data_IF_908975458593
#
_entry.id   IF_908975458593
#
_cell.length_a   1.000
_cell.length_b   1.000
_cell.length_c   1.000
_cell.angle_alpha   90.00
_cell.angle_beta   90.00
_cell.angle_gamma   90.00
#
_symmetry.space_group_name_H-M   'P 1'
#
loop_
_entity.id
_entity.type
_entity.pdbx_description
1 polymer ?
#
# COMPACT_ATOMS: atom_id res chain seq x y z
N UNK A 1 16.34 -0.20 -11.28
CA UNK A 1 15.71 0.61 -10.62
C UNK A 1 17.04 1.98 -10.03
N UNK A 2 16.60 3.03 -10.31
CA UNK A 2 17.30 4.52 -9.67
C UNK A 2 17.38 4.63 -8.76
N UNK A 3 18.23 4.52 -7.48
CA UNK A 3 17.47 4.95 -6.23
C UNK A 3 18.39 6.47 -6.38
N UNK A 4 17.70 7.68 -5.72
CA UNK A 4 18.14 8.47 -5.26
C UNK A 4 19.15 9.09 -4.14
N UNK A 5 19.90 9.17 -3.90
CA UNK A 5 20.48 9.33 -2.60
C UNK A 5 19.94 10.33 -2.05
N UNK A 6 20.22 9.96 -0.48
CA UNK A 6 19.95 11.69 0.14
C UNK A 6 20.95 12.59 0.11
N UNK A 7 20.55 13.89 0.07
CA UNK A 7 21.61 14.76 0.05
C UNK A 7 21.64 15.71 0.90
N UNK A 8 20.16 15.84 1.79
CA UNK A 8 20.65 16.47 2.72
C UNK A 8 19.14 16.07 3.85
N UNK A 9 19.30 15.77 4.70
CA UNK A 9 18.26 15.80 6.17
C UNK A 9 18.25 16.87 7.40
N UNK A 10 17.19 17.20 8.17
CA UNK A 10 17.03 18.26 8.68
C UNK A 10 15.88 17.30 9.61
N UNK A 11 16.67 17.15 10.96
CA UNK A 11 15.75 16.74 12.23
C UNK A 11 14.91 17.63 12.75
N UNK A 12 14.11 17.80 13.20
CA UNK A 12 13.25 18.74 14.12
C UNK A 12 13.22 18.59 15.61
N UNK A 13 12.79 19.37 16.50
CA UNK A 13 12.67 18.32 17.90
C UNK A 13 11.08 17.77 18.01
N UNK A 14 10.44 18.48 16.97
CA UNK A 14 8.97 17.84 17.19
C UNK A 14 9.26 16.76 16.61
N UNK A 15 10.48 15.39 16.00
CA UNK A 15 9.78 14.49 15.46
C UNK A 15 10.12 14.33 14.19
N UNK A 16 9.53 14.86 13.75
CA UNK A 16 9.63 14.99 11.57
C UNK A 16 11.25 15.59 11.64
N UNK A 17 10.89 14.74 10.24
CA UNK A 17 12.66 14.90 9.46
C UNK A 17 11.56 15.07 8.09
N UNK A 18 12.44 15.91 7.74
CA UNK A 18 12.84 16.49 6.08
C UNK A 18 14.02 15.78 5.60
N UNK A 19 13.94 15.50 4.65
CA UNK A 19 14.74 14.92 3.77
C UNK A 19 14.82 15.31 2.05
N UNK A 20 15.98 15.92 1.59
CA UNK A 20 16.39 16.27 0.14
C UNK A 20 16.59 14.91 -0.57
N UNK A 21 16.08 14.17 -1.86
CA UNK A 21 16.82 12.71 -2.48
C UNK A 21 17.11 13.83 -3.92
N UNK A 22 18.39 13.62 -4.58
CA UNK A 22 18.81 14.23 -6.19
C UNK A 22 19.31 13.00 -6.35
N UNK A 23 19.55 12.96 -8.02
CA UNK A 23 20.77 12.07 -8.26
C UNK A 23 19.91 11.93 -9.75
N UNK A 24 20.57 11.60 -10.94
CA UNK A 24 20.28 10.93 -12.17
C UNK A 24 19.60 10.20 -11.91
N UNK A 25 18.27 9.81 -13.19
CA UNK A 25 17.22 9.20 -12.94
C UNK A 25 17.72 8.89 -14.47
N UNK A 26 17.74 7.32 -14.72
CA UNK A 26 17.83 6.59 -16.11
C UNK A 26 16.01 5.92 -15.85
N UNK A 27 15.50 6.54 -16.89
CA UNK A 27 14.30 5.34 -17.48
C UNK A 27 12.88 6.63 -17.10
N UNK A 28 11.59 6.05 -16.70
CA UNK A 28 10.93 6.50 -16.51
C UNK A 28 10.08 6.57 -15.38
N UNK A 29 10.73 6.21 -14.23
CA UNK A 29 10.15 6.12 -13.01
C UNK A 29 11.14 5.46 -11.86
N UNK A 30 10.87 6.35 -10.90
CA UNK A 30 11.53 6.46 -9.67
C UNK A 30 10.36 5.40 -8.70
N UNK A 31 11.22 4.97 -7.38
CA UNK A 31 10.24 4.57 -6.69
C UNK A 31 11.04 4.84 -5.02
N UNK A 32 10.39 5.48 -4.12
CA UNK A 32 9.89 5.83 -2.97
C UNK A 32 9.36 4.63 -1.79
N UNK A 33 10.06 4.73 -0.59
CA UNK A 33 9.36 3.44 0.28
C UNK A 33 9.37 4.24 1.14
N UNK A 34 8.12 4.17 1.47
CA UNK A 34 7.39 4.47 3.53
C UNK A 34 6.94 4.08 3.84
N UNK A 35 6.50 4.12 5.40
CA UNK A 35 5.82 2.91 6.09
C UNK A 35 4.66 3.93 5.32
N UNK A 36 3.37 2.86 5.80
CA UNK A 36 1.70 2.63 4.94
C UNK A 36 1.40 3.92 6.18
N UNK A 37 1.35 3.81 7.45
CA UNK A 37 1.06 4.92 8.02
C UNK A 37 1.14 6.57 8.06
N UNK A 38 2.94 6.53 7.25
CA UNK A 38 3.15 7.87 6.94
C UNK A 38 2.64 8.34 5.35
N UNK A 39 2.29 7.84 4.68
CA UNK A 39 1.97 8.16 3.07
C UNK A 39 1.14 9.31 3.32
N UNK A 40 -0.08 9.79 4.09
CA UNK A 40 -0.75 10.68 4.29
C UNK A 40 -0.09 12.26 4.36
N UNK A 41 1.07 11.87 5.34
CA UNK A 41 2.24 13.41 5.89
C UNK A 41 3.10 13.11 4.50
N UNK A 42 3.68 12.22 3.72
CA UNK A 42 4.68 12.13 2.85
C UNK A 42 3.74 12.99 1.64
N UNK A 43 3.02 12.52 0.84
CA UNK A 43 1.48 13.52 0.54
C UNK A 43 1.07 14.88 0.50
N UNK A 44 1.42 14.97 1.57
CA UNK A 44 1.37 16.66 2.06
C UNK A 44 2.32 17.26 1.65
N UNK A 45 3.49 16.92 1.88
CA UNK A 45 4.42 17.45 2.13
C UNK A 45 5.81 17.53 1.17
N UNK A 46 5.32 16.23 0.12
CA UNK A 46 6.00 15.71 -1.38
C UNK A 46 6.23 16.75 -2.45
N UNK A 47 7.50 16.84 -2.79
CA UNK A 47 7.77 17.72 -3.39
C UNK A 47 8.49 17.51 -4.98
N UNK A 48 8.09 17.35 -6.06
CA UNK A 48 9.19 16.48 -6.96
C UNK A 48 9.32 17.67 -7.97
N UNK A 49 10.57 17.70 -8.32
CA UNK A 49 11.24 18.52 -9.29
C UNK A 49 12.09 17.73 -10.36
N UNK A 50 12.04 17.76 -11.59
CA UNK A 50 13.15 17.87 -12.50
C UNK A 50 13.39 18.77 -12.81
N UNK A 51 15.29 18.80 -12.84
CA UNK A 51 15.90 19.66 -13.26
C UNK A 51 16.67 19.92 -14.68
N UNK A 52 16.81 18.68 -15.44
CA UNK A 52 17.42 18.32 -17.07
C UNK A 52 16.55 18.43 -17.97
N UNK A 53 15.53 18.90 -17.83
CA UNK A 53 14.51 19.51 -18.95
C UNK A 53 12.77 18.04 -19.25
N UNK A 54 13.19 17.31 -18.64
CA UNK A 54 11.96 16.45 -17.97
C UNK A 54 10.66 16.61 -17.39
N UNK A 55 9.80 16.23 -17.32
CA UNK A 55 8.75 16.44 -16.28
C UNK A 55 8.13 14.95 -15.58
N UNK A 56 7.57 15.64 -14.69
CA UNK A 56 6.89 15.01 -13.11
C UNK A 56 5.41 14.60 -14.11
N UNK A 57 5.02 13.80 -14.78
CA UNK A 57 3.79 12.99 -14.90
C UNK A 57 2.97 12.83 -13.99
N UNK A 58 2.97 12.52 -12.81
CA UNK A 58 2.20 11.93 -11.88
C UNK A 58 3.11 10.97 -11.03
N UNK A 59 2.32 10.81 -9.41
CA UNK A 59 2.84 10.48 -8.25
C UNK A 59 1.50 8.84 -8.37
N UNK A 60 2.15 7.51 -8.43
CA UNK A 60 1.52 6.48 -7.87
C UNK A 60 2.09 5.94 -6.94
N UNK A 61 0.75 5.86 -6.23
CA UNK A 61 0.86 5.32 -4.69
C UNK A 61 -0.41 4.65 -4.35
N UNK A 62 -0.01 3.38 -3.08
CA UNK A 62 -1.28 2.74 -2.77
C UNK A 62 -2.41 3.73 -1.69
N UNK A 63 -3.69 3.66 -2.04
CA UNK A 63 -4.22 4.31 -1.64
C UNK A 63 -4.78 3.46 -0.05
N UNK A 64 -4.38 4.36 1.10
CA UNK A 64 -4.26 3.36 2.36
C UNK A 64 -5.92 3.17 3.04
N UNK A 65 -6.37 1.94 2.97
CA UNK A 65 -7.85 1.65 2.81
C UNK A 65 -7.43 1.24 4.00
N UNK A 66 -8.46 1.74 5.13
CA UNK A 66 -8.82 0.49 6.58
C UNK A 66 -9.10 -0.74 6.37
N UNK A 67 -8.90 -1.41 7.30
CA UNK A 67 -9.12 -2.94 7.01
C UNK A 67 -10.34 -3.52 6.96
N UNK A 68 -11.48 -2.41 7.72
CA UNK A 68 -13.16 -2.55 8.00
C UNK A 68 -13.34 -1.48 6.68
N UNK A 69 -13.05 -0.72 5.91
CA UNK A 69 -13.58 -0.20 4.74
C UNK A 69 -13.30 -1.18 3.59
N UNK A 70 -12.08 -2.18 3.59
CA UNK A 70 -11.53 -3.25 2.79
C UNK A 70 -12.85 -4.07 3.20
N UNK A 71 -12.98 -4.30 4.30
CA UNK A 71 -13.94 -5.56 4.30
C UNK A 71 -15.50 -4.62 4.38
N UNK A 72 -15.86 -3.88 4.12
CA UNK A 72 -17.16 -2.95 3.73
C UNK A 72 -17.50 -3.50 2.65
N UNK A 73 -16.55 -3.41 1.63
CA UNK A 73 -16.52 -3.02 0.12
C UNK A 73 -16.50 -4.60 -0.54
N UNK A 74 -16.28 -5.82 0.54
CA UNK A 74 -15.92 -6.91 0.07
C UNK A 74 -17.49 -7.69 -0.25
N UNK A 75 -18.13 -8.68 -0.95
CA UNK A 75 -18.95 -9.15 -1.00
C UNK A 75 -19.15 -10.70 -0.59
N UNK A 76 -18.38 -10.82 0.21
CA UNK A 76 -18.42 -11.96 1.34
C UNK A 76 -18.31 -11.41 2.87
N UNK A 77 -19.66 -11.59 3.40
CA UNK A 77 -20.07 -10.93 5.13
C UNK A 77 -20.08 -11.91 5.73
N UNK A 78 -19.34 -12.06 6.49
CA UNK A 78 -18.98 -13.28 7.36
C UNK A 78 -19.70 -13.01 9.06
N UNK A 79 -20.42 -13.58 9.32
CA UNK A 79 -21.00 -13.13 10.92
C UNK A 79 -20.18 -14.22 12.38
N UNK A 80 -20.34 -13.86 13.29
CA UNK A 80 -19.52 -14.39 14.54
C UNK A 80 -20.06 -15.78 14.94
N UNK A 81 -21.41 -15.82 14.18
CA UNK A 81 -22.39 -17.12 14.46
C UNK A 81 -22.23 -18.15 13.54
N UNK A 82 -22.12 -17.94 12.47
CA UNK A 82 -21.86 -18.39 11.26
C UNK A 82 -21.20 -18.17 10.18
N UNK A 83 -20.20 -18.15 10.24
CA UNK A 83 -18.93 -17.26 9.49
C UNK A 83 -18.67 -18.68 7.92
N UNK A 84 -18.76 -20.15 8.80
CA UNK A 84 -18.40 -21.00 7.29
C UNK A 84 -19.86 -20.91 6.48
N UNK A 85 -21.06 -21.30 6.82
CA UNK A 85 -22.53 -20.99 6.06
C UNK A 85 -22.50 -19.61 5.42
N UNK A 86 -22.12 -18.43 6.36
CA UNK A 86 -22.23 -17.38 5.36
C UNK A 86 -21.24 -17.18 4.20
N UNK A 87 -19.68 -17.86 4.71
CA UNK A 87 -19.21 -17.57 3.29
C UNK A 87 -19.80 -18.51 2.47
N UNK A 88 -20.16 -19.96 2.38
CA UNK A 88 -20.88 -20.83 1.52
C UNK A 88 -21.91 -20.05 0.73
N UNK A 89 -22.99 -19.11 1.79
CA UNK A 89 -23.68 -18.13 1.00
C UNK A 89 -23.26 -17.63 -0.18
N UNK A 90 -22.31 -16.68 0.23
CA UNK A 90 -21.58 -15.26 -0.48
C UNK A 90 -20.54 -16.11 -1.64
N UNK A 91 -20.28 -17.28 -1.79
CA UNK A 91 -19.55 -17.61 -2.22
C UNK A 91 -20.49 -18.87 -3.54
N UNK A 92 -21.83 -18.29 -3.58
CA UNK A 92 -22.57 -18.82 -4.74
C UNK A 92 -22.23 -18.82 -5.88
N UNK A 93 -21.79 -19.55 -7.18
CA UNK A 93 -21.62 -19.67 -8.13
C UNK A 93 -20.59 -19.24 -8.70
N UNK A 94 -19.53 -19.14 -7.67
CA UNK A 94 -18.25 -19.00 -7.60
C UNK A 94 -17.81 -20.50 -7.68
N UNK A 95 -16.51 -20.94 -8.41
CA UNK A 95 -15.45 -22.01 -8.73
C UNK A 95 -14.76 -22.25 -7.28
N UNK A 96 -15.08 -23.51 -6.55
CA UNK A 96 -13.84 -23.11 -5.42
C UNK A 96 -13.29 -24.42 -5.32
N UNK A 97 -12.36 -24.36 -4.94
CA UNK A 97 -10.97 -25.56 -5.01
C UNK A 97 -11.10 -25.72 -2.88
N UNK A 98 -11.29 -26.68 -2.70
CA UNK A 98 -11.16 -27.26 -1.70
C UNK A 98 -10.26 -28.06 -1.29
N UNK A 99 -9.20 -27.62 -0.15
CA UNK A 99 -8.38 -28.15 0.32
C UNK A 99 -8.80 -28.24 2.04
N UNK A 100 -8.70 -30.20 2.45
CA UNK A 100 -9.04 -30.71 3.55
C UNK A 100 -8.15 -31.02 3.72
N UNK A 101 -7.33 -31.09 4.78
CA UNK A 101 -6.53 -32.07 5.79
C UNK A 101 -7.42 -33.00 6.94
N UNK A 102 -7.34 -34.28 6.62
CA UNK A 102 -7.92 -35.18 7.44
C UNK A 102 -7.05 -35.32 8.81
N UNK A 103 -7.92 -34.70 10.12
CA UNK A 103 -6.76 -35.55 10.99
C UNK A 103 -7.38 -37.22 11.53
N UNK A 104 -6.39 -37.71 11.25
CA UNK A 104 -6.99 -39.34 11.41
C UNK A 104 -7.25 -39.61 13.16
N UNK A 105 -8.69 -39.95 13.24
CA UNK A 105 -8.77 -40.63 14.75
C UNK A 105 -9.76 -40.17 15.03
N UNK A 106 -11.07 -39.54 14.42
CA UNK A 106 -12.21 -39.98 14.79
C UNK A 106 -13.38 -41.19 13.96
#
# INVERSE_FOLDING_TARGET
MTTLPVREMVLYKHGVGFFVRAGAVSGEDVTLTFRHDEINDVLKSLTAFDNAGGQVLGIHYQTPMDINARLANSSIRLSDTASARDLLRDLRGRKVTLTFEITPGT
#
